data_IF_706976578280
#
_entry.id   IF_706976578280
#
_cell.length_a   1.000
_cell.length_b   1.000
_cell.length_c   1.000
_cell.angle_alpha   90.00
_cell.angle_beta   90.00
_cell.angle_gamma   90.00
#
_symmetry.space_group_name_H-M   'P 1'
#
loop_
_entity.id
_entity.type
_entity.pdbx_description
1 polymer ?
#
# COMPACT_ATOMS: atom_id res chain seq x y z
N UNK A 1 -2.15 -22.62 11.31
CA UNK A 1 -2.50 -21.27 10.31
C UNK A 1 -2.62 -22.17 9.20
N UNK A 2 -3.63 -21.85 8.53
CA UNK A 2 -4.35 -22.36 7.53
C UNK A 2 -3.38 -22.31 5.87
N UNK A 3 -3.22 -23.31 5.33
CA UNK A 3 -2.58 -23.63 4.05
C UNK A 3 -3.03 -22.35 3.39
N UNK A 4 -4.11 -21.76 2.69
CA UNK A 4 -4.12 -20.31 2.09
C UNK A 4 -3.40 -19.42 2.59
N UNK A 5 -3.25 -19.22 4.22
CA UNK A 5 -2.74 -18.05 4.04
C UNK A 5 -0.95 -17.63 4.27
N UNK A 6 -0.56 -18.97 4.00
CA UNK A 6 0.70 -18.91 3.73
C UNK A 6 0.92 -18.62 2.18
N UNK A 7 -0.07 -19.23 1.37
CA UNK A 7 0.01 -18.86 0.25
C UNK A 7 0.03 -17.72 -0.10
N UNK A 8 -1.40 -17.18 0.39
CA UNK A 8 -1.24 -15.46 0.03
C UNK A 8 0.06 -14.81 0.51
N UNK A 9 0.34 -15.17 1.84
CA UNK A 9 1.70 -14.37 2.78
C UNK A 9 2.99 -14.38 1.51
N UNK A 10 3.32 -15.49 0.86
CA UNK A 10 3.91 -15.62 -0.23
C UNK A 10 4.03 -14.84 -1.33
N UNK A 11 2.46 -14.67 -1.71
CA UNK A 11 2.49 -13.86 -3.04
C UNK A 11 2.19 -12.44 -2.40
N UNK A 12 2.16 -11.96 -1.41
CA UNK A 12 2.39 -10.77 -0.51
C UNK A 12 3.82 -10.47 -0.76
N UNK A 13 4.61 -11.34 -0.31
CA UNK A 13 6.03 -10.91 -0.39
C UNK A 13 6.77 -10.75 -1.52
N UNK A 14 6.16 -11.40 -2.42
CA UNK A 14 6.71 -11.25 -3.91
C UNK A 14 6.10 -10.26 -4.59
N UNK A 15 4.65 -9.85 -4.59
CA UNK A 15 4.10 -8.25 -4.92
C UNK A 15 4.89 -7.57 -4.22
N UNK A 16 5.58 -7.31 -2.93
CA UNK A 16 6.02 -6.04 -2.29
C UNK A 16 7.46 -5.90 -2.81
N UNK A 17 8.52 -7.21 -3.27
CA UNK A 17 9.72 -7.32 -3.52
C UNK A 17 9.90 -6.42 -5.57
N UNK A 18 8.45 -6.87 -6.18
CA UNK A 18 8.40 -6.97 -7.42
C UNK A 18 7.95 -5.59 -7.59
N UNK A 19 7.00 -4.79 -6.87
CA UNK A 19 6.89 -3.83 -6.69
C UNK A 19 7.58 -2.62 -6.15
N UNK A 20 8.69 -3.14 -5.32
CA UNK A 20 10.06 -1.79 -5.53
C UNK A 20 11.06 -1.99 -6.44
N UNK A 21 11.54 -3.01 -6.99
CA UNK A 21 12.16 -3.04 -7.76
C UNK A 21 11.60 -2.29 -9.46
N UNK A 22 10.22 -2.40 -9.26
CA UNK A 22 9.76 -1.59 -10.69
C UNK A 22 9.41 -0.46 -10.18
N UNK A 23 9.01 0.15 -9.17
CA UNK A 23 8.86 1.66 -8.92
C UNK A 23 9.96 2.34 -7.78
N UNK A 24 10.71 1.65 -7.01
CA UNK A 24 11.69 1.99 -6.42
C UNK A 24 10.85 1.82 -4.73
N UNK A 25 10.12 1.99 -4.69
CA UNK A 25 8.75 2.09 -3.41
C UNK A 25 8.99 0.90 -2.39
N UNK A 26 9.62 0.72 -1.40
CA UNK A 26 9.03 -0.04 -0.49
C UNK A 26 8.10 -0.18 0.03
N UNK A 27 7.30 -1.41 0.17
CA UNK A 27 5.64 -1.63 0.85
C UNK A 27 5.53 -2.91 1.74
N UNK A 28 4.92 -2.48 2.66
CA UNK A 28 5.02 -3.61 3.67
C UNK A 28 3.46 -3.78 4.06
N UNK A 29 3.02 -4.55 4.05
CA UNK A 29 2.03 -5.19 4.65
C UNK A 29 1.75 -5.78 5.96
N UNK A 30 0.42 -5.16 6.37
CA UNK A 30 0.62 -5.69 7.47
C UNK A 30 -0.04 -6.37 7.97
N UNK A 31 -0.38 -7.80 9.00
CA UNK A 31 -0.90 -8.98 9.05
C UNK A 31 -2.37 -8.62 9.10
N UNK A 32 -2.73 -7.64 9.42
CA UNK A 32 -4.36 -7.57 9.20
C UNK A 32 -4.59 -7.28 7.61
N UNK A 33 -4.01 -6.74 7.11
CA UNK A 33 -4.13 -6.14 5.44
C UNK A 33 -3.99 -7.98 5.01
N UNK A 34 -3.07 -8.69 5.53
CA UNK A 34 -2.94 -10.37 4.80
C UNK A 34 -4.32 -10.97 4.96
N UNK A 35 -4.41 -10.72 6.48
CA UNK A 35 -5.87 -11.36 7.05
C UNK A 35 -7.16 -11.23 6.27
N UNK A 36 -7.70 -9.69 6.07
CA UNK A 36 -8.13 -9.07 4.90
C UNK A 36 -8.09 -9.43 3.34
N UNK A 37 -6.60 -9.79 3.24
CA UNK A 37 -6.84 -10.31 1.51
C UNK A 37 -7.35 -11.35 1.52
N UNK A 38 -6.92 -12.27 2.46
CA UNK A 38 -7.41 -13.97 3.14
C UNK A 38 -8.94 -14.34 3.12
N UNK A 39 -9.36 -13.36 3.65
CA UNK A 39 -11.20 -13.30 3.47
C UNK A 39 -11.79 -12.98 2.53
N UNK A 40 -11.24 -11.95 1.98
CA UNK A 40 -11.86 -11.62 0.16
C UNK A 40 -11.63 -12.76 -0.52
N UNK A 41 -10.23 -13.51 -0.51
CA UNK A 41 -10.54 -14.77 -1.55
C UNK A 41 -11.02 -16.03 -0.57
N UNK A 42 -11.22 -16.17 0.11
CA UNK A 42 -11.72 -17.23 0.70
C UNK A 42 -13.22 -16.84 0.48
N UNK A 43 -14.01 -15.48 0.56
CA UNK A 43 -15.30 -15.41 0.03
C UNK A 43 -15.95 -14.96 -1.54
N UNK A 44 -14.73 -14.22 -2.03
CA UNK A 44 -14.44 -14.57 -3.55
C UNK A 44 -13.52 -15.86 -4.34
N UNK A 45 -13.77 -16.66 -4.36
CA UNK A 45 -13.48 -18.18 -4.93
C UNK A 45 -12.52 -17.87 -6.10
N UNK A 46 -11.15 -17.49 -5.65
CA UNK A 46 -9.92 -17.37 -6.21
C UNK A 46 -9.42 -16.36 -7.26
N UNK A 47 -9.84 -15.06 -6.89
CA UNK A 47 -9.56 -13.87 -7.22
C UNK A 47 -8.69 -12.64 -6.64
N UNK A 48 -7.67 -13.96 -5.49
CA UNK A 48 -6.89 -12.70 -5.20
C UNK A 48 -5.46 -12.34 -6.16
N UNK A 49 -5.07 -13.10 -7.31
CA UNK A 49 -4.13 -12.54 -8.25
C UNK A 49 -5.15 -10.94 -8.94
N UNK A 50 -6.13 -11.11 -8.97
CA UNK A 50 -7.25 -10.23 -9.84
C UNK A 50 -7.30 -8.54 -8.94
N UNK A 51 -6.96 -9.06 -7.33
CA UNK A 51 -6.97 -8.21 -6.20
C UNK A 51 -5.97 -7.93 -5.84
N UNK A 52 -4.45 -8.59 -6.00
CA UNK A 52 -3.41 -8.06 -6.18
C UNK A 52 -3.07 -6.92 -7.19
N UNK A 53 -3.50 -7.41 -8.67
CA UNK A 53 -3.03 -6.74 -9.85
C UNK A 53 -4.32 -5.42 -9.82
N UNK A 54 -5.30 -5.33 -9.28
CA UNK A 54 -6.03 -3.92 -8.70
C UNK A 54 -4.98 -3.13 -8.21
N UNK A 55 -4.91 -3.79 -6.95
CA UNK A 55 -4.07 -3.33 -6.09
C UNK A 55 -2.86 -2.18 -6.48
N UNK A 56 -2.03 -3.01 -7.05
CA UNK A 56 -0.97 -2.91 -7.99
C UNK A 56 -1.22 -1.71 -8.61
N UNK A 57 -2.30 -1.37 -9.67
CA UNK A 57 -3.00 0.05 -9.94
C UNK A 57 -2.59 1.09 -9.77
N UNK A 58 -3.75 0.66 -8.39
CA UNK A 58 -4.21 1.49 -7.73
C UNK A 58 -2.74 2.36 -6.85
N UNK A 59 -1.85 1.67 -6.44
CA UNK A 59 -0.67 1.73 -5.59
C UNK A 59 0.65 2.55 -6.66
N UNK A 60 0.53 2.05 -7.86
CA UNK A 60 1.80 2.40 -8.85
C UNK A 60 1.27 3.90 -8.79
N UNK A 61 0.00 4.28 -9.16
CA UNK A 61 -0.14 5.44 -9.86
C UNK A 61 -0.52 6.72 -8.23
N UNK A 62 -0.84 5.93 -7.59
CA UNK A 62 -0.71 7.00 -6.00
C UNK A 62 0.25 7.07 -5.33
N UNK A 63 1.39 6.20 -5.20
CA UNK A 63 2.69 6.12 -5.07
C UNK A 63 3.70 6.50 -5.76
N UNK A 64 3.53 6.78 -7.32
CA UNK A 64 4.03 7.80 -7.65
C UNK A 64 3.91 9.04 -7.30
N UNK A 65 2.79 9.35 -7.46
CA UNK A 65 1.93 11.07 -7.17
C UNK A 65 2.80 11.17 -5.81
N UNK A 66 2.60 10.40 -4.77
CA UNK A 66 3.40 10.54 -3.38
C UNK A 66 4.82 10.91 -3.55
N UNK A 67 5.54 9.63 -3.70
CA UNK A 67 6.98 9.55 -4.60
C UNK A 67 7.48 10.97 -5.08
N UNK A 68 6.63 11.32 -6.15
CA UNK A 68 7.67 12.66 -7.00
C UNK A 68 7.12 14.09 -5.73
N UNK A 69 6.23 13.82 -5.31
CA UNK A 69 6.04 14.98 -4.27
C UNK A 69 7.06 14.90 -2.90
N UNK A 70 7.07 13.97 -2.57
CA UNK A 70 7.49 13.73 -0.77
C UNK A 70 9.09 12.96 -1.02
N UNK A 71 9.06 12.49 -1.91
CA UNK A 71 10.22 11.90 -1.71
C UNK A 71 10.17 10.42 -1.20
N UNK A 72 9.12 10.40 -0.03
CA UNK A 72 9.08 8.99 0.35
C UNK A 72 8.70 7.87 -0.49
N UNK A 73 9.49 6.73 -0.03
CA UNK A 73 9.76 5.19 -0.42
C UNK A 73 9.06 4.35 0.57
N UNK A 74 8.78 4.56 1.31
CA UNK A 74 7.98 3.06 2.42
C UNK A 74 6.59 3.33 3.00
N UNK A 75 6.01 2.37 2.56
CA UNK A 75 4.37 2.57 2.67
C UNK A 75 4.20 1.13 3.30
N UNK A 76 3.27 1.34 4.34
CA UNK A 76 2.77 0.22 5.19
C UNK A 76 1.47 0.17 4.61
N UNK A 77 0.74 -1.11 3.77
CA UNK A 77 -0.15 -1.26 3.64
C UNK A 77 -1.43 -2.50 4.83
N UNK A 78 -2.32 -1.76 5.15
CA UNK A 78 -3.24 -1.97 6.44
C UNK A 78 -4.04 -2.44 5.70
N UNK A 79 -4.90 -3.34 6.55
CA UNK A 79 -6.35 -3.75 6.27
C UNK A 79 -7.52 -2.38 5.60
N UNK A 80 -7.25 -1.70 6.51
CA UNK A 80 -8.08 -0.36 5.62
C UNK A 80 -7.63 0.50 4.38
N UNK A 81 -6.41 0.32 4.20
CA UNK A 81 -5.91 0.29 2.59
C UNK A 81 -6.21 -0.62 1.51
N UNK A 82 -6.32 -1.89 1.81
CA UNK A 82 -6.72 -3.43 1.02
C UNK A 82 -8.24 -2.94 0.92
N UNK A 83 -8.96 -2.65 2.13
CA UNK A 83 -10.96 -2.21 1.40
C UNK A 83 -10.93 -1.07 1.06
N UNK A 84 -10.10 0.27 0.86
CA UNK A 84 -10.13 1.56 0.25
C UNK A 84 -8.71 1.94 0.22
N UNK A 85 -8.12 1.46 -1.26
CA UNK A 85 -6.59 2.19 -1.55
C UNK A 85 -6.80 3.21 -2.03
N UNK A 86 -7.70 4.21 -2.59
CA UNK A 86 -8.01 5.41 -3.17
C UNK A 86 -7.92 6.71 -2.05
N UNK A 87 -8.91 6.24 -0.87
CA UNK A 87 -9.21 7.35 0.20
C UNK A 87 -7.35 6.96 1.29
N UNK A 88 -6.51 5.86 1.31
CA UNK A 88 -5.79 5.64 1.75
C UNK A 88 -4.45 6.64 1.04
N UNK A 89 -4.46 6.46 0.03
CA UNK A 89 -3.48 7.53 -0.81
C UNK A 89 -3.81 8.86 -0.65
N UNK A 90 -5.01 9.08 -0.81
CA UNK A 90 -6.03 10.89 -0.76
C UNK A 90 -5.36 10.84 0.80
N UNK A 91 -5.79 10.16 1.85
CA UNK A 91 -5.18 10.86 3.18
C UNK A 91 -3.87 10.98 3.36
N UNK A 92 -2.83 9.92 2.61
CA UNK A 92 -1.12 10.04 2.30
C UNK A 92 -0.88 11.32 2.02
N UNK A 93 -1.02 11.55 0.47
CA UNK A 93 -1.01 12.89 -0.47
C UNK A 93 -1.48 14.17 0.47
N UNK A 94 -2.84 13.88 0.91
CA UNK A 94 -3.08 15.48 1.85
C UNK A 94 -2.17 15.27 2.67
N UNK A 95 -1.61 14.77 3.86
CA UNK A 95 -0.50 14.85 4.45
C UNK A 95 0.75 15.34 4.78
N UNK A 96 1.12 14.65 3.54
CA UNK A 96 2.12 15.27 2.60
C UNK A 96 2.16 16.88 2.37
N UNK A 97 1.16 17.24 1.35
CA UNK A 97 0.92 18.80 1.39
C UNK A 97 0.93 19.62 2.50
N UNK A 98 0.38 18.92 3.55
CA UNK A 98 -0.05 19.85 4.79
C UNK A 98 1.30 19.88 5.63
N UNK A 99 2.49 18.82 5.62
CA UNK A 99 3.78 18.90 6.30
C UNK A 99 4.17 19.56 5.54
N UNK A 100 4.40 19.66 4.09
CA UNK A 100 5.01 20.77 3.67
C UNK A 100 4.68 22.04 4.06
N UNK A 101 3.78 22.69 4.65
CA UNK A 101 3.43 24.10 5.28
C UNK A 101 3.75 24.49 5.75
N UNK A 102 3.80 23.63 6.97
CA UNK A 102 4.09 23.41 8.65
C UNK A 102 5.62 23.83 8.13
N UNK A 103 6.81 23.33 7.62
CA UNK A 103 7.95 23.27 7.96
C UNK A 103 8.32 24.29 7.53
N UNK A 104 7.45 25.58 6.92
CA UNK A 104 8.22 27.30 6.34
C UNK A 104 8.10 27.96 7.49
N UNK A 105 7.33 27.77 8.71
CA UNK A 105 7.29 28.54 9.99
C UNK A 105 8.05 28.34 11.10
N UNK A 106 8.95 27.18 11.10
CA UNK A 106 9.66 26.85 12.46
C UNK A 106 11.08 28.03 12.30
N UNK A 107 11.51 28.62 11.26
CA UNK A 107 13.07 29.19 11.20
C UNK A 107 13.17 30.44 11.61
N UNK A 108 11.80 30.93 12.87
CA UNK A 108 11.74 32.36 13.30
C UNK A 108 11.25 32.68 14.85
N UNK A 109 12.14 31.75 15.29
CA UNK A 109 12.06 32.40 17.22
C UNK A 109 13.58 32.42 17.40
#
# INVERSE_FOLDING_TARGET
>A
ISEEVVEIQRQVEEFERDFQRRTGVDLQFSEEAINRVTEILLNEEGKGAALFSKLSKDFEYGFELIRDKTGQREFIVTRETVDDPEGYLNRMIREVYKRQSDQRLEDKE
#
